data_IF_015959972074
#
_entry.id   IF_015959972074
#
_cell.length_a   1.000
_cell.length_b   1.000
_cell.length_c   1.000
_cell.angle_alpha   90.00
_cell.angle_beta   90.00
_cell.angle_gamma   90.00
#
_symmetry.space_group_name_H-M   'P 1'
#
loop_
_entity.id
_entity.type
_entity.pdbx_description
1 polymer ?
#
# COMPACT_ATOMS: atom_id res chain seq x y z
N UNK A 1 -22.31 3.58 46.28
CA UNK A 1 -21.76 4.46 45.53
C UNK A 1 -21.46 4.19 43.56
N UNK A 2 -22.32 4.06 42.64
CA UNK A 2 -21.61 3.63 41.48
C UNK A 2 -20.70 4.28 41.23
N UNK A 3 -19.34 3.31 40.81
CA UNK A 3 -18.07 4.25 40.68
C UNK A 3 -17.84 5.27 39.70
N UNK A 4 -18.45 6.40 40.32
CA UNK A 4 -18.79 7.63 39.11
C UNK A 4 -17.43 8.02 38.79
N UNK A 5 -16.25 7.55 38.95
CA UNK A 5 -14.98 7.76 38.33
C UNK A 5 -14.47 6.94 37.73
N UNK A 6 -15.22 5.87 37.54
CA UNK A 6 -15.04 4.86 35.99
C UNK A 6 -15.54 5.52 35.30
N UNK A 7 -15.95 6.43 34.29
CA UNK A 7 -16.39 6.50 33.14
C UNK A 7 -15.69 6.34 31.84
N UNK A 8 -15.63 5.83 31.15
CA UNK A 8 -15.46 5.29 29.67
C UNK A 8 -15.82 6.85 28.94
N UNK A 9 -14.72 7.07 28.20
CA UNK A 9 -14.54 8.81 27.55
C UNK A 9 -15.52 8.65 26.28
N UNK A 10 -16.80 8.81 26.50
CA UNK A 10 -17.96 8.04 25.13
C UNK A 10 -17.21 8.93 23.91
N UNK A 11 -16.36 9.84 23.81
CA UNK A 11 -15.45 11.09 23.22
C UNK A 11 -14.63 10.05 22.44
N UNK A 12 -14.06 9.05 22.70
CA UNK A 12 -13.01 7.79 22.41
C UNK A 12 -13.82 6.69 21.71
N UNK A 13 -14.80 6.62 21.93
CA UNK A 13 -15.25 5.68 21.11
C UNK A 13 -15.32 5.77 19.34
N UNK A 14 -15.28 6.93 19.06
CA UNK A 14 -14.69 6.63 17.67
C UNK A 14 -13.69 6.42 17.59
N UNK A 15 -12.97 6.79 17.64
CA UNK A 15 -11.35 6.31 18.23
C UNK A 15 -11.18 4.19 17.66
N UNK A 16 -11.78 3.62 18.45
CA UNK A 16 -11.97 2.19 18.08
C UNK A 16 -11.18 2.01 16.71
N UNK A 17 -12.62 2.63 16.08
CA UNK A 17 -12.15 2.28 14.34
C UNK A 17 -10.59 2.66 13.90
N UNK A 18 -10.20 3.75 14.69
CA UNK A 18 -8.75 4.47 14.05
C UNK A 18 -8.14 3.67 15.18
N UNK A 19 -8.09 3.33 16.02
CA UNK A 19 -6.90 2.15 16.63
C UNK A 19 -6.55 0.77 15.72
N UNK A 20 -7.91 0.44 15.55
CA UNK A 20 -8.08 -0.90 14.78
C UNK A 20 -7.31 -0.30 13.06
N UNK A 21 -7.45 0.77 12.80
CA UNK A 21 -6.76 0.54 11.44
C UNK A 21 -5.35 1.04 11.48
N UNK A 22 -5.02 1.57 12.13
CA UNK A 22 -3.18 1.78 12.98
C UNK A 22 -2.89 0.31 13.18
N UNK A 23 -3.59 -0.24 14.02
CA UNK A 23 -3.14 -2.05 14.01
C UNK A 23 -2.98 -2.72 12.78
N UNK A 24 -3.99 -2.53 12.55
CA UNK A 24 -3.72 -2.83 10.71
C UNK A 24 -2.67 -2.50 9.82
N UNK A 25 -2.35 -1.45 9.65
CA UNK A 25 -1.56 -0.83 8.80
C UNK A 25 -0.40 -1.05 9.84
N UNK A 26 -0.06 -1.20 10.93
CA UNK A 26 1.33 -1.80 11.76
C UNK A 26 1.56 -2.87 10.99
N UNK A 27 0.39 -4.02 11.56
CA UNK A 27 0.87 -5.76 11.09
C UNK A 27 0.70 -5.64 9.48
N UNK A 28 -0.18 -4.63 8.63
CA UNK A 28 0.64 -5.03 6.96
C UNK A 28 1.84 -4.68 7.17
N UNK A 29 2.52 -3.30 7.77
CA UNK A 29 3.89 -2.78 7.30
C UNK A 29 5.24 -3.71 7.98
N UNK A 30 4.25 -4.83 9.06
CA UNK A 30 5.57 -5.40 9.49
C UNK A 30 5.67 -7.46 8.38
N UNK A 31 4.79 -7.18 7.18
CA UNK A 31 3.95 -8.19 6.66
C UNK A 31 3.30 -9.23 7.06
N UNK A 32 2.72 -9.05 8.49
CA UNK A 32 1.30 -9.86 9.15
C UNK A 32 0.11 -9.50 8.81
N UNK A 33 0.12 -10.06 7.21
CA UNK A 33 -1.27 -9.49 6.23
C UNK A 33 -2.44 -10.10 6.63
N UNK A 34 -2.44 -11.35 7.43
CA UNK A 34 -3.75 -12.20 7.62
C UNK A 34 -4.24 -11.30 9.40
N UNK A 35 -3.24 -10.82 9.70
CA UNK A 35 -3.53 -9.76 10.54
C UNK A 35 -4.02 -8.55 10.94
N UNK A 36 -2.87 -7.94 9.54
CA UNK A 36 -3.94 -6.70 8.63
C UNK A 36 -5.35 -6.89 8.24
N UNK A 37 -5.21 -7.94 7.91
CA UNK A 37 -6.92 -8.08 7.23
C UNK A 37 -8.28 -7.98 8.86
N UNK A 38 -7.85 -8.60 9.29
CA UNK A 38 -8.58 -9.31 10.43
C UNK A 38 -8.31 -7.31 11.30
N UNK A 39 -7.79 -6.44 11.47
CA UNK A 39 -8.01 -5.34 12.14
C UNK A 39 -8.67 -4.57 10.83
N UNK A 40 -8.71 -4.44 9.62
CA UNK A 40 -9.45 -3.60 8.92
C UNK A 40 -10.71 -4.13 8.75
N UNK A 41 -11.10 -5.84 8.81
CA UNK A 41 -12.22 -5.50 8.96
C UNK A 41 -13.16 -5.50 10.31
N UNK A 42 -12.54 -5.28 11.60
CA UNK A 42 -13.16 -5.21 13.14
C UNK A 42 -13.18 -3.69 12.75
N UNK A 43 -12.23 -2.74 11.98
CA UNK A 43 -12.33 -1.48 12.15
C UNK A 43 -13.33 -0.86 11.24
N UNK A 44 -14.03 -1.99 9.98
CA UNK A 44 -15.32 -1.87 9.75
C UNK A 44 -16.40 -1.90 10.70
N UNK A 45 -16.43 -2.65 11.50
CA UNK A 45 -17.64 -3.20 12.44
C UNK A 45 -17.99 -1.53 13.24
N UNK A 46 -16.82 -0.86 13.59
CA UNK A 46 -16.76 0.45 14.56
C UNK A 46 -16.94 1.63 14.48
N UNK A 47 -17.27 1.26 12.41
CA UNK A 47 -17.95 3.00 12.26
C UNK A 47 -19.16 2.61 11.45
N UNK A 48 -19.68 3.69 11.35
CA UNK A 48 -20.97 3.83 10.96
C UNK A 48 -20.70 4.66 10.05
N UNK A 49 -19.33 5.36 9.71
CA UNK A 49 -18.98 6.54 8.13
C UNK A 49 -18.61 5.02 7.19
N UNK A 50 -19.45 5.58 5.89
CA UNK A 50 -19.16 5.25 4.97
C UNK A 50 -17.65 5.19 3.62
N UNK A 51 -17.09 6.31 4.51
CA UNK A 51 -15.82 6.50 3.67
C UNK A 51 -14.69 5.98 4.24
N UNK A 52 -14.81 5.38 6.13
CA UNK A 52 -13.69 5.17 6.57
C UNK A 52 -13.98 3.46 6.27
N UNK A 53 -15.31 2.93 6.47
CA UNK A 53 -15.55 1.54 5.75
C UNK A 53 -14.67 1.70 4.69
N UNK A 54 -15.23 2.11 3.45
CA UNK A 54 -14.34 2.23 1.98
C UNK A 54 -13.09 1.90 2.23
N UNK A 55 -12.21 2.59 2.65
CA UNK A 55 -10.54 3.11 2.91
C UNK A 55 -9.91 1.41 3.69
N UNK A 56 -11.40 0.82 4.89
CA UNK A 56 -10.78 0.00 5.70
C UNK A 56 -10.64 -1.47 4.72
N UNK A 57 -12.03 -1.32 3.42
CA UNK A 57 -11.78 -2.48 2.74
C UNK A 57 -10.80 -2.21 1.28
N UNK A 58 -10.18 -0.88 0.94
CA UNK A 58 -8.99 -0.67 0.08
C UNK A 58 -8.25 -1.41 1.11
N UNK A 59 -7.84 -1.18 2.41
CA UNK A 59 -6.64 -1.46 3.53
C UNK A 59 -6.47 -2.99 3.77
N UNK A 60 -7.52 -3.69 3.62
CA UNK A 60 -7.83 -5.14 3.61
C UNK A 60 -7.75 -6.14 2.09
N UNK A 61 -8.18 -5.27 1.41
CA UNK A 61 -8.27 -6.00 0.08
C UNK A 61 -6.54 -6.01 -0.44
N UNK A 62 -5.69 -4.76 -0.20
CA UNK A 62 -4.23 -4.76 -0.33
C UNK A 62 -3.45 -5.65 0.53
N UNK A 63 -4.06 -6.10 1.24
CA UNK A 63 -3.07 -7.11 2.48
C UNK A 63 -3.60 -8.21 1.95
N UNK A 64 -5.17 -8.77 1.16
CA UNK A 64 -5.01 -10.23 0.98
C UNK A 64 -4.06 -10.11 -0.72
N UNK A 65 -3.85 -8.94 -1.16
CA UNK A 65 -3.52 -9.19 -2.77
C UNK A 65 -1.98 -9.28 -2.30
N UNK A 66 -1.46 -8.98 -1.07
CA UNK A 66 -0.05 -9.15 -0.57
C UNK A 66 -0.27 -11.02 -0.03
N UNK A 67 -1.33 -11.41 0.48
CA UNK A 67 -1.19 -13.02 0.83
C UNK A 67 -0.70 -13.22 -0.25
N UNK A 68 -1.08 -13.33 -1.77
CA UNK A 68 -1.23 -13.60 -3.07
C UNK A 68 -1.66 -14.85 -3.63
N UNK A 69 -2.29 -15.82 -2.69
CA UNK A 69 -2.56 -16.91 -2.78
C UNK A 69 -4.51 -16.74 -3.99
N UNK A 70 -4.32 -17.85 -4.57
CA UNK A 70 -5.59 -17.67 -5.31
C UNK A 70 -7.35 -17.44 -4.39
N UNK A 71 -7.14 -17.75 -3.02
CA UNK A 71 -8.08 -17.43 -2.20
C UNK A 71 -8.51 -16.05 -1.86
N UNK A 72 -6.97 -15.54 -0.94
CA UNK A 72 -7.05 -14.20 -1.12
C UNK A 72 -7.35 -13.19 -2.41
N UNK A 73 -6.62 -13.48 -3.62
CA UNK A 73 -7.03 -12.46 -4.44
C UNK A 73 -8.55 -13.04 -5.06
N UNK A 74 -9.11 -13.52 -4.99
CA UNK A 74 -10.75 -14.23 -4.86
C UNK A 74 -11.57 -12.60 -4.27
N UNK A 75 -11.11 -13.15 -2.69
CA UNK A 75 -11.33 -12.33 -1.59
C UNK A 75 -11.20 -10.85 -1.63
N UNK A 76 -9.80 -10.55 -2.26
CA UNK A 76 -9.55 -9.13 -2.52
C UNK A 76 -10.49 -8.35 -3.72
N UNK A 77 -10.97 -9.14 -4.74
CA UNK A 77 -11.72 -8.82 -6.01
C UNK A 77 -13.27 -8.68 -5.06
N UNK A 78 -13.88 -9.64 -4.43
CA UNK A 78 -15.28 -9.45 -4.15
C UNK A 78 -15.18 -8.19 -3.18
N UNK A 79 -14.23 -7.95 -2.27
CA UNK A 79 -14.11 -6.77 -1.43
C UNK A 79 -13.88 -5.47 -2.23
N UNK A 80 -13.21 -5.22 -3.40
CA UNK A 80 -13.22 -4.07 -4.12
C UNK A 80 -13.78 -3.49 -5.28
N UNK A 81 -14.54 -4.81 -6.03
CA UNK A 81 -15.33 -4.87 -7.22
C UNK A 81 -16.24 -3.69 -7.10
N UNK A 82 -17.43 -3.80 -5.81
CA UNK A 82 -18.37 -3.29 -5.72
C UNK A 82 -17.83 -2.08 -5.59
N UNK A 83 -16.81 -1.25 -4.76
CA UNK A 83 -16.58 -0.28 -4.74
C UNK A 83 -15.73 0.58 -6.39
N UNK A 84 -15.12 -0.22 -7.07
CA UNK A 84 -14.78 0.04 -8.61
C UNK A 84 -16.38 0.43 -9.48
N UNK A 85 -16.65 -0.81 -9.57
CA UNK A 85 -17.92 -0.25 -10.20
C UNK A 85 -18.85 1.33 -10.08
N UNK A 86 -18.49 1.63 -9.14
CA UNK A 86 -19.78 2.74 -8.66
C UNK A 86 -18.54 3.90 -8.39
N UNK A 87 -17.04 3.74 -8.77
CA UNK A 87 -16.01 5.04 -8.35
C UNK A 87 -16.17 6.26 -9.25
N UNK A 88 -16.63 5.92 -10.46
CA UNK A 88 -16.66 7.50 -10.69
C UNK A 88 -18.33 8.42 -10.44
N UNK A 89 -19.09 7.80 -9.96
CA UNK A 89 -20.29 8.25 -8.62
C UNK A 89 -19.88 9.24 -7.39
N UNK A 90 -18.44 7.91 -7.30
CA UNK A 90 -17.78 8.55 -5.62
C UNK A 90 -17.84 9.87 -5.71
N UNK A 91 -17.69 10.50 -4.78
CA UNK A 91 -17.28 12.22 -4.41
C UNK A 91 -15.86 12.59 -3.69
N UNK A 92 -15.60 11.51 -2.94
CA UNK A 92 -14.34 11.54 -2.14
C UNK A 92 -13.29 11.11 -2.96
N UNK A 93 -11.96 11.59 -3.59
CA UNK A 93 -11.00 11.56 -3.80
C UNK A 93 -10.05 10.79 -3.42
N UNK A 94 -10.26 10.74 -1.86
CA UNK A 94 -9.14 9.35 -1.25
C UNK A 94 -9.88 8.67 -1.32
N UNK A 95 -11.08 8.16 -1.89
CA UNK A 95 -11.94 6.40 -1.38
C UNK A 95 -11.92 6.31 -3.10
N UNK A 96 -11.83 7.41 -4.32
CA UNK A 96 -11.59 6.57 -5.81
C UNK A 96 -9.96 6.68 -5.79
N UNK A 97 -9.02 7.47 -5.48
CA UNK A 97 -7.70 7.15 -5.71
C UNK A 97 -6.89 5.48 -4.98
N UNK A 98 -7.38 5.33 -3.99
CA UNK A 98 -7.89 4.26 -2.87
C UNK A 98 -7.70 2.90 -3.85
N UNK A 99 -9.38 3.17 -4.55
CA UNK A 99 -9.89 2.16 -5.11
C UNK A 99 -9.20 1.47 -6.18
N UNK A 100 -9.16 2.82 -7.32
CA UNK A 100 -7.91 2.79 -8.40
C UNK A 100 -6.82 2.34 -8.46
N UNK A 101 -6.28 2.47 -7.50
CA UNK A 101 -4.93 1.75 -6.91
C UNK A 101 -4.79 0.55 -6.68
N UNK A 102 -5.89 -0.11 -5.81
CA UNK A 102 -6.14 -1.22 -5.07
C UNK A 102 -6.67 -2.17 -6.39
N UNK A 103 -7.89 -2.06 -7.28
CA UNK A 103 -8.15 -2.59 -8.03
C UNK A 103 -7.47 -2.67 -9.48
N UNK A 104 -6.37 -1.33 -9.81
CA UNK A 104 -5.24 -1.80 -10.50
C UNK A 104 -4.03 -2.82 -9.74
N UNK A 105 -3.83 -2.95 -8.86
CA UNK A 105 -2.72 -3.88 -8.26
C UNK A 105 -3.14 -5.11 -8.20
N UNK A 106 -4.84 -5.68 -8.39
CA UNK A 106 -5.37 -6.96 -8.51
C UNK A 106 -5.44 -7.69 -9.95
N UNK A 107 -5.29 -6.54 -10.82
CA UNK A 107 -5.72 -6.63 -12.08
C UNK A 107 -4.48 -6.96 -13.01
N UNK A 108 -3.45 -6.51 -12.43
CA UNK A 108 -1.69 -6.52 -12.46
C UNK A 108 -1.37 -8.40 -11.72
N UNK A 109 -1.75 -8.45 -10.75
CA UNK A 109 -2.13 -9.71 -10.46
C UNK A 109 -2.63 -11.06 -11.36
N UNK A 110 -3.94 -10.56 -11.80
CA UNK A 110 -4.13 -11.33 -12.92
C UNK A 110 -3.68 -11.26 -14.12
N UNK A 111 -2.47 -10.77 -13.92
CA UNK A 111 -2.01 -10.58 -15.31
C UNK A 111 -2.75 -9.70 -16.71
N UNK A 112 -3.63 -8.69 -16.16
CA UNK A 112 -4.39 -7.92 -17.14
C UNK A 112 -3.54 -6.62 -16.96
N UNK A 113 -3.39 -5.55 -17.87
CA UNK A 113 -3.16 -4.60 -18.48
C UNK A 113 -4.07 -3.16 -17.64
N UNK A 114 -3.84 -2.62 -16.35
CA UNK A 114 -4.43 -1.73 -16.03
C UNK A 114 -4.59 0.04 -16.06
N UNK A 115 -3.64 0.00 -17.26
CA UNK A 115 -2.76 1.12 -17.49
C UNK A 115 -3.26 2.46 -17.47
N UNK A 116 -4.71 2.24 -18.04
CA UNK A 116 -5.77 3.75 -17.99
C UNK A 116 -6.36 4.15 -16.83
N UNK A 117 -6.15 3.33 -16.28
CA UNK A 117 -7.02 3.12 -14.50
C UNK A 117 -6.04 3.68 -13.51
N UNK A 118 -4.70 3.20 -13.47
CA UNK A 118 -3.33 3.68 -13.01
C UNK A 118 -3.55 4.98 -13.27
N UNK A 119 -3.15 5.70 -14.50
CA UNK A 119 -2.86 6.65 -14.97
C UNK A 119 -3.84 7.91 -14.41
N UNK A 120 -5.35 7.59 -14.52
CA UNK A 120 -6.78 7.70 -13.67
C UNK A 120 -6.24 8.36 -12.46
N UNK A 121 -6.01 7.38 -11.59
CA UNK A 121 -5.92 7.46 -10.56
C UNK A 121 -4.95 8.33 -9.89
N UNK A 122 -3.69 8.54 -10.75
CA UNK A 122 -2.24 9.17 -10.75
C UNK A 122 -2.84 10.30 -10.56
N UNK A 123 -3.87 11.04 -11.69
CA UNK A 123 -3.96 12.50 -12.00
C UNK A 123 -4.68 13.06 -11.16
N UNK A 124 -5.64 12.01 -10.49
CA UNK A 124 -6.89 12.55 -9.32
C UNK A 124 -5.74 12.72 -8.29
N UNK A 125 -4.77 11.76 -7.90
CA UNK A 125 -3.92 12.09 -6.60
C UNK A 125 -3.10 13.49 -6.91
N UNK A 126 -2.62 14.03 -7.95
CA UNK A 126 -1.71 14.75 -8.43
C UNK A 126 -2.25 16.39 -8.17
N UNK A 127 -3.51 16.48 -8.60
CA UNK A 127 -4.48 17.70 -8.63
C UNK A 127 -5.43 18.10 -7.44
N UNK A 128 -5.68 16.51 -6.52
CA UNK A 128 -6.60 16.79 -5.75
C UNK A 128 -6.00 16.45 -4.04
N UNK A 129 -5.02 15.68 -3.99
CA UNK A 129 -4.49 15.36 -2.63
C UNK A 129 -3.04 15.77 -2.37
N UNK A 130 -2.46 15.89 -2.98
CA UNK A 130 -1.03 15.88 -2.76
C UNK A 130 -0.18 14.77 -1.88
N UNK A 131 -0.44 13.89 -1.96
CA UNK A 131 -0.30 12.86 -1.02
C UNK A 131 0.53 12.37 -1.95
N UNK A 132 2.12 12.88 -1.44
CA UNK A 132 3.48 12.63 -2.66
C UNK A 132 3.39 10.96 -1.93
N UNK A 133 3.45 10.05 -0.97
CA UNK A 133 3.45 8.72 -0.98
C UNK A 133 2.79 7.25 -1.75
N UNK A 134 1.17 8.22 -1.71
CA UNK A 134 0.65 7.38 -3.42
C UNK A 134 0.74 7.62 -4.28
N UNK A 135 1.29 9.17 -4.36
CA UNK A 135 1.54 9.23 -6.16
C UNK A 135 3.25 8.09 -6.31
N UNK A 136 3.97 8.38 -5.18
CA UNK A 136 5.37 7.54 -5.59
C UNK A 136 5.03 5.85 -5.79
N UNK A 137 4.07 5.59 -5.01
CA UNK A 137 3.14 3.88 -5.32
C UNK A 137 2.81 3.95 -6.32
N UNK A 138 2.07 4.74 -7.37
CA UNK A 138 1.24 4.77 -8.32
C UNK A 138 2.51 4.81 -9.81
N UNK A 139 3.46 5.80 -9.43
CA UNK A 139 4.51 5.52 -10.37
C UNK A 139 5.60 4.28 -10.67
N UNK A 140 5.64 3.72 -9.38
CA UNK A 140 6.37 2.54 -9.14
C UNK A 140 5.10 1.20 -9.82
N UNK A 141 4.10 1.14 -9.61
CA UNK A 141 3.23 0.07 -10.30
C UNK A 141 3.54 0.35 -11.95
N UNK A 142 3.01 2.03 -12.74
CA UNK A 142 3.05 2.04 -13.82
C UNK A 142 4.20 1.75 -14.35
N UNK A 143 5.33 2.13 -13.85
CA UNK A 143 6.62 1.59 -14.32
C UNK A 143 7.09 -0.30 -14.38
N UNK A 144 6.45 -0.56 -13.15
CA UNK A 144 6.55 -2.28 -13.64
C UNK A 144 5.56 -2.50 -14.68
N UNK A 145 4.45 -1.60 -15.11
CA UNK A 145 3.46 -2.15 -15.98
C UNK A 145 4.14 -2.22 -17.51
N UNK A 146 5.02 -0.41 -17.60
CA UNK A 146 5.60 0.02 -18.68
C UNK A 146 6.68 -1.01 -19.39
N UNK A 147 7.51 -1.95 -18.11
CA UNK A 147 8.19 -3.30 -18.32
C UNK A 147 7.84 -3.97 -19.07
N UNK A 148 6.19 -4.23 -18.69
CA UNK A 148 5.27 -5.56 -19.01
C UNK A 148 5.18 -5.47 -20.55
N UNK A 149 5.09 -4.15 -20.55
CA UNK A 149 4.76 -3.85 -22.59
C UNK A 149 5.61 -3.83 -23.27
N UNK A 150 7.10 -3.85 -22.63
CA UNK A 150 8.16 -3.86 -23.47
C UNK A 150 8.62 -2.10 -23.91
N UNK A 151 8.22 -1.55 -22.57
CA UNK A 151 8.72 0.49 -22.94
C UNK A 151 9.25 0.51 -22.12
N UNK A 152 10.74 0.27 -22.39
CA UNK A 152 11.76 0.40 -21.58
C UNK A 152 12.39 1.71 -20.88
N UNK A 153 12.35 2.59 -21.95
CA UNK A 153 12.28 3.97 -22.12
C UNK A 153 11.15 4.61 -20.74
N UNK A 154 10.20 4.77 -21.24
CA UNK A 154 9.35 5.34 -20.23
C UNK A 154 9.83 4.62 -19.42
N UNK A 155 9.28 3.42 -18.75
CA UNK A 155 9.29 2.18 -16.79
C UNK A 155 10.94 3.32 -16.78
N UNK A 156 11.87 3.08 -17.37
CA UNK A 156 13.03 3.95 -16.77
C UNK A 156 12.68 5.42 -16.18
N UNK A 157 12.16 6.10 -17.11
CA UNK A 157 11.93 7.78 -16.63
C UNK A 157 11.07 7.47 -15.64
N UNK A 158 10.25 6.78 -15.75
CA UNK A 158 8.47 6.83 -14.05
C UNK A 158 9.65 6.36 -12.82
N UNK A 159 10.12 4.95 -13.10
CA UNK A 159 10.53 4.15 -12.03
C UNK A 159 11.95 5.61 -11.33
N UNK A 160 12.74 5.95 -11.94
CA UNK A 160 13.62 7.44 -11.74
C UNK A 160 12.23 8.23 -10.91
N UNK A 161 11.37 8.47 -11.01
CA UNK A 161 10.85 9.53 -10.58
C UNK A 161 10.22 9.27 -9.39
N UNK A 162 9.86 8.18 -9.32
CA UNK A 162 8.84 7.02 -8.28
C UNK A 162 9.81 7.31 -6.89
N UNK A 163 11.35 7.04 -7.36
CA UNK A 163 12.89 6.71 -6.94
C UNK A 163 12.75 8.10 -5.86
N UNK A 164 13.05 9.16 -6.55
CA UNK A 164 12.84 10.64 -6.23
C UNK A 164 12.31 11.16 -4.57
N UNK A 165 11.05 10.38 -5.26
CA UNK A 165 9.82 10.39 -4.37
C UNK A 165 9.68 9.92 -2.82
N UNK A 166 10.40 8.57 -3.06
CA UNK A 166 10.30 7.80 -2.64
C UNK A 166 11.82 7.87 -1.63
N UNK A 167 12.69 8.39 -1.67
CA UNK A 167 13.87 9.42 -1.07
C UNK A 167 13.26 10.37 -0.52
N UNK A 168 12.44 11.50 -0.97
CA UNK A 168 11.99 12.55 0.12
C UNK A 168 11.04 12.10 0.74
N UNK A 169 11.19 11.24 0.84
CA UNK A 169 9.55 10.73 1.97
C UNK A 169 10.55 9.46 3.05
N UNK A 170 11.13 9.21 2.77
CA UNK A 170 11.91 7.97 3.63
C UNK A 170 11.43 6.29 3.09
N UNK A 171 10.65 6.82 2.23
CA UNK A 171 9.71 5.40 1.93
C UNK A 171 11.00 4.25 1.31
N UNK A 172 11.89 3.62 2.68
CA UNK A 172 12.39 2.50 2.44
C UNK A 172 12.04 0.90 1.89
N UNK A 173 10.68 0.57 2.23
CA UNK A 173 9.96 -0.06 1.50
C UNK A 173 10.35 -0.20 -0.37
N UNK A 174 9.90 0.84 -0.77
CA UNK A 174 9.45 1.73 -1.85
C UNK A 174 10.63 1.89 -2.81
N UNK A 175 12.19 2.74 -2.25
CA UNK A 175 12.85 2.66 -2.82
C UNK A 175 13.93 1.12 -3.31
N UNK A 176 13.78 0.03 -2.02
CA UNK A 176 14.55 -1.10 -2.53
C UNK A 176 13.81 -2.17 -3.22
N UNK A 177 12.52 -1.71 -3.97
CA UNK A 177 11.54 -2.42 -5.13
C UNK A 177 12.30 -1.54 -5.58
N UNK A 178 12.06 -0.31 -5.92
CA UNK A 178 12.76 0.38 -7.59
C UNK A 178 13.79 -0.04 -7.74
N UNK A 179 14.45 0.21 -6.73
CA UNK A 179 16.50 -0.15 -6.86
C UNK A 179 16.23 -1.23 -7.49
N UNK A 180 15.48 -2.59 -7.11
CA UNK A 180 15.46 -3.62 -7.82
C UNK A 180 15.35 -4.10 -9.27
N UNK A 181 13.95 -3.12 -9.62
CA UNK A 181 13.45 -3.83 -10.83
C UNK A 181 14.48 -2.43 -11.45
N UNK A 182 15.00 -1.28 -10.98
CA UNK A 182 16.12 -0.73 -11.95
C UNK A 182 17.19 -1.69 -11.87
N UNK A 183 17.59 -2.33 -11.26
CA UNK A 183 19.09 -3.08 -11.56
C UNK A 183 18.72 -4.11 -12.58
N UNK A 184 17.77 -4.59 -12.66
CA UNK A 184 17.64 -5.73 -13.14
C UNK A 184 17.01 -5.08 -14.71
N UNK A 185 16.29 -4.07 -14.99
CA UNK A 185 16.50 -3.36 -16.40
C UNK A 185 17.86 -3.06 -16.90
N UNK A 186 18.52 -2.38 -15.69
CA UNK A 186 20.22 -1.78 -16.49
C UNK A 186 21.05 -3.00 -16.54
N UNK A 187 20.69 -4.06 -16.39
CA UNK A 187 21.16 -6.12 -16.32
C UNK A 187 20.82 -5.96 -17.92
N UNK A 188 19.32 -6.19 -18.22
CA UNK A 188 18.71 -6.11 -19.74
C UNK A 188 19.76 -4.90 -20.47
N UNK A 189 19.60 -3.75 -20.23
CA UNK A 189 20.22 -3.15 -21.34
C UNK A 189 21.46 -2.62 -21.68
N UNK A 190 22.38 -3.77 -20.54
CA UNK A 190 24.33 -3.89 -20.42
C UNK A 190 24.56 -2.67 -19.98
N UNK A 191 24.12 -1.54 -19.31
CA UNK A 191 24.54 -0.40 -18.55
C UNK A 191 25.38 -0.63 -17.26
N UNK A 192 26.53 -1.44 -17.08
CA UNK A 192 27.20 -2.46 -16.12
C UNK A 192 27.36 -1.32 -15.32
N UNK A 193 27.86 0.12 -15.04
CA UNK A 193 28.51 0.99 -14.33
C UNK A 193 27.37 1.48 -12.97
N UNK A 194 25.95 1.47 -14.01
CA UNK A 194 24.48 2.24 -13.50
C UNK A 194 23.95 0.56 -12.74
N UNK A 195 23.88 -0.60 -13.28
CA UNK A 195 23.85 -1.61 -12.56
C UNK A 195 24.35 -1.82 -11.14
N UNK A 196 25.72 -1.60 -11.08
CA UNK A 196 26.74 -1.74 -9.95
C UNK A 196 26.40 -0.67 -9.26
N UNK A 197 26.15 0.16 -9.71
CA UNK A 197 25.77 1.70 -8.09
C UNK A 197 24.57 1.36 -7.86
N UNK A 198 23.48 1.06 -9.03
CA UNK A 198 22.22 0.49 -8.40
C UNK A 198 22.05 -0.47 -7.13
N UNK A 199 23.03 -1.56 -7.94
CA UNK A 199 22.86 -2.58 -6.85
C UNK A 199 23.63 -2.52 -5.68
N UNK A 200 24.41 -1.89 -5.36
CA UNK A 200 24.98 -1.45 -3.96
C UNK A 200 24.27 -0.53 -3.04
N UNK A 201 23.15 0.52 -3.69
CA UNK A 201 22.73 1.51 -3.12
C UNK A 201 21.43 0.71 -2.42
N UNK A 202 20.95 -0.74 -3.58
CA UNK A 202 19.73 -1.54 -3.08
C UNK A 202 20.30 -2.54 -1.63
N UNK A 203 21.10 -2.85 -1.90
CA UNK A 203 21.54 -3.69 -0.90
C UNK A 203 21.86 -3.20 0.67
N UNK A 204 22.11 -1.43 0.63
CA UNK A 204 22.37 -0.78 1.61
C UNK A 204 20.97 -0.48 2.09
N UNK A 205 20.16 -0.10 1.08
CA UNK A 205 18.38 -0.37 1.95
C UNK A 205 18.00 -1.37 2.06
N UNK A 206 17.79 -2.42 1.77
CA UNK A 206 17.73 -3.49 2.08
C UNK A 206 17.70 -4.14 3.72
N UNK A 207 19.28 -4.00 4.09
CA UNK A 207 19.26 -4.23 4.87
C UNK A 207 18.98 -3.40 5.62
N UNK A 208 18.89 -1.71 5.83
CA UNK A 208 18.41 -0.76 6.41
C UNK A 208 16.78 -1.32 6.86
N UNK A 209 15.99 -1.77 5.89
CA UNK A 209 14.66 -2.24 5.66
C UNK A 209 14.99 -3.32 6.56
N UNK A 210 15.13 -4.48 6.82
CA UNK A 210 15.46 -5.32 7.29
C UNK A 210 15.53 -5.51 9.07
N UNK A 211 16.93 -4.41 9.11
CA UNK A 211 17.13 -4.10 10.72
C UNK A 211 15.83 -3.44 10.86
N UNK A 212 14.98 -2.42 10.31
CA UNK A 212 13.87 -1.50 11.03
C UNK A 212 12.25 -2.79 10.82
N UNK A 213 12.86 -3.92 10.46
CA UNK A 213 11.61 -5.01 10.53
C UNK A 213 12.10 -5.93 11.75
N UNK A 214 13.20 -5.96 11.82
CA UNK A 214 13.45 -6.77 12.96
C UNK A 214 13.20 -6.62 14.61
N UNK A 215 13.32 -4.84 14.79
CA UNK A 215 13.45 -3.97 15.75
C UNK A 215 12.02 -3.89 16.14
N UNK A 216 11.15 -3.62 14.72
CA UNK A 216 9.81 -3.56 15.05
C UNK A 216 9.09 -4.95 15.66
N UNK A 217 9.65 -6.09 15.07
CA UNK A 217 9.33 -7.55 15.63
C UNK A 217 9.50 -8.02 16.72
N UNK A 218 10.92 -7.52 17.28
CA UNK A 218 11.61 -7.63 18.77
C UNK A 218 11.15 -6.59 19.87
N UNK A 219 9.74 -6.00 19.60
CA UNK A 219 9.63 -4.85 20.26
C UNK A 219 8.70 -5.48 21.31
N UNK A 220 8.43 -4.91 22.08
CA UNK A 220 7.65 -5.80 23.40
C UNK A 220 6.12 -5.29 22.58
N UNK A 221 5.77 -4.31 22.31
CA UNK A 221 4.62 -3.98 22.06
C UNK A 221 3.62 -4.92 20.76
N UNK A 222 4.79 -5.45 19.96
CA UNK A 222 4.84 -5.80 18.66
C UNK A 222 3.20 -7.39 18.71
N UNK A 223 3.87 -8.20 19.70
CA UNK A 223 2.39 -8.99 19.98
C UNK A 223 0.80 -8.43 20.33
N UNK A 224 1.28 -7.50 21.37
CA UNK A 224 0.07 -7.19 21.52
C UNK A 224 -0.69 -6.22 20.02
N UNK A 225 0.20 -5.30 19.35
CA UNK A 225 -0.54 -4.35 18.51
C UNK A 225 -1.07 -5.30 17.40
N UNK A 226 -0.37 -6.65 16.98
CA UNK A 226 -0.71 -7.83 15.90
C UNK A 226 -1.59 -8.67 16.52
N UNK A 227 -2.06 -8.71 17.85
CA UNK A 227 -2.91 -9.84 18.38
C UNK A 227 -4.24 -9.37 17.83
N UNK A 228 -4.84 -11.32 17.27
CA UNK A 228 -6.40 -10.86 17.08
C UNK A 228 -7.21 -11.33 18.67
N UNK A 229 -7.43 -10.00 19.36
CA UNK A 229 -8.10 -10.03 20.68
C UNK A 229 -9.71 -10.68 20.67
#
# INVERSE_FOLDING_TARGET
MKNWFTRFLTILMPCECIIEILRGQYAHSVGCYNKAVFHFSEAVELTDSKSMQAMCKVYEAISYICIGDAESTSKADHLIRPFYEVVDSTVGAREKTGVLFTYGLLLIKQRDLPEARLVTGLKLMHTSLGNIQLMSQYLRTLGSLALEIHDTVQAKEILRSSLTLAKKLYDVPTQVWVLSVLTDLYKELGEKENQMENAEYQTKKARDLEKRLADAQASIYHNEIVSSS
#
